data_IF_640301496884
#
_entry.id   IF_640301496884
#
_cell.length_a   1.000
_cell.length_b   1.000
_cell.length_c   1.000
_cell.angle_alpha   90.00
_cell.angle_beta   90.00
_cell.angle_gamma   90.00
#
_symmetry.space_group_name_H-M   'P 1'
#
loop_
_entity.id
_entity.type
_entity.pdbx_description
1 polymer ?
#
# COMPACT_ATOMS: atom_id res chain seq x y z
N UNK A 1 16.35 -4.63 -13.61
CA UNK A 1 15.24 -3.15 -14.22
C UNK A 1 14.89 -3.02 -15.34
N UNK A 2 15.77 -3.35 -16.53
CA UNK A 2 15.38 -3.16 -17.76
C UNK A 2 13.68 -3.79 -18.08
N UNK A 3 13.21 -5.01 -17.91
CA UNK A 3 12.30 -5.60 -18.21
C UNK A 3 10.99 -4.64 -17.29
N UNK A 4 11.03 -4.52 -16.00
CA UNK A 4 10.12 -3.72 -15.35
C UNK A 4 9.76 -2.61 -15.83
N UNK A 5 11.11 -1.91 -16.29
CA UNK A 5 10.58 -0.55 -17.27
C UNK A 5 10.24 -0.60 -18.77
N UNK A 6 10.56 -1.53 -19.02
CA UNK A 6 9.47 -1.75 -20.29
C UNK A 6 8.28 -2.50 -20.34
N UNK A 7 7.77 -3.21 -19.01
CA UNK A 7 6.40 -3.50 -19.21
C UNK A 7 5.35 -2.44 -18.62
N UNK A 8 6.41 -1.52 -17.72
CA UNK A 8 5.48 -0.37 -17.57
C UNK A 8 5.45 0.66 -18.07
N UNK A 9 6.54 0.88 -19.48
CA UNK A 9 6.47 1.48 -20.29
C UNK A 9 4.70 0.89 -21.64
N UNK A 10 5.16 -0.07 -21.89
CA UNK A 10 4.15 -0.78 -22.97
C UNK A 10 2.73 -0.38 -22.20
N UNK A 11 2.54 -0.84 -20.74
CA UNK A 11 1.57 -0.90 -20.10
C UNK A 11 0.79 0.27 -20.08
N UNK A 12 1.90 1.64 -19.64
CA UNK A 12 1.31 2.73 -19.55
C UNK A 12 0.71 3.56 -21.37
N UNK A 13 0.81 2.80 -21.97
CA UNK A 13 0.84 3.51 -23.31
C UNK A 13 -0.57 2.64 -23.98
N UNK A 14 -0.61 1.14 -23.57
CA UNK A 14 -1.57 0.58 -24.29
C UNK A 14 -2.47 -0.35 -23.30
N UNK A 15 -2.45 -0.11 -21.99
CA UNK A 15 -2.99 -0.92 -21.04
C UNK A 15 -3.70 -0.16 -19.96
N UNK A 16 -4.26 1.24 -20.23
CA UNK A 16 -4.31 1.98 -18.81
C UNK A 16 -5.39 1.90 -18.14
N UNK A 17 -5.65 0.28 -17.59
CA UNK A 17 -6.45 -0.10 -16.76
C UNK A 17 -5.77 -1.39 -16.34
N UNK A 18 -4.61 -1.19 -16.50
CA UNK A 18 -3.88 -2.58 -15.78
C UNK A 18 -2.62 -1.83 -14.82
N UNK A 19 -3.12 -2.61 -13.60
CA UNK A 19 -1.81 -1.88 -12.67
C UNK A 19 -0.80 -2.84 -13.23
N UNK A 20 0.34 -2.22 -13.15
CA UNK A 20 1.31 -2.78 -14.06
C UNK A 20 2.41 -3.39 -13.17
N UNK A 21 2.80 -3.49 -12.01
CA UNK A 21 3.41 -4.12 -10.57
C UNK A 21 2.75 -3.95 -9.38
N UNK A 22 2.37 -5.24 -8.64
CA UNK A 22 2.59 -5.48 -7.40
C UNK A 22 3.56 -5.27 -6.76
N UNK A 23 3.99 -3.86 -5.89
CA UNK A 23 5.05 -3.86 -5.39
C UNK A 23 4.81 -4.50 -3.46
N UNK A 24 5.76 -5.76 -3.23
CA UNK A 24 5.27 -6.42 -2.38
C UNK A 24 6.42 -6.48 -0.78
N UNK A 25 5.63 -6.45 -0.23
CA UNK A 25 6.52 -6.73 1.24
C UNK A 25 5.49 -8.24 1.88
N UNK A 26 4.73 -8.56 1.58
CA UNK A 26 3.99 -9.75 1.65
C UNK A 26 5.28 -11.14 2.11
N UNK A 27 5.74 -11.12 1.22
CA UNK A 27 6.89 -12.35 1.69
C UNK A 27 8.29 -11.91 2.31
N UNK A 28 8.25 -10.90 2.41
CA UNK A 28 9.57 -10.21 3.34
C UNK A 28 8.52 -10.51 4.76
N UNK A 29 7.46 -10.20 5.08
CA UNK A 29 6.28 -10.07 6.44
C UNK A 29 6.64 -12.26 6.54
N UNK A 30 6.46 -13.01 5.64
CA UNK A 30 6.49 -14.36 5.65
C UNK A 30 7.94 -14.59 5.74
N UNK A 31 8.87 -14.28 5.88
CA UNK A 31 10.30 -14.13 6.16
C UNK A 31 10.57 -13.68 7.70
N UNK A 32 9.72 -13.00 7.80
CA UNK A 32 10.05 -12.38 9.25
C UNK A 32 10.39 -10.89 9.51
N UNK A 33 9.90 -10.26 8.25
CA UNK A 33 10.47 -8.86 8.65
C UNK A 33 9.53 -8.35 9.23
N UNK A 34 9.33 -7.19 10.10
CA UNK A 34 8.74 -6.61 11.12
C UNK A 34 7.94 -5.68 10.14
N UNK A 35 6.76 -4.91 10.65
CA UNK A 35 5.72 -3.83 10.18
C UNK A 35 7.04 -2.66 9.34
N UNK A 36 7.87 -2.35 10.70
CA UNK A 36 8.53 -1.23 9.84
C UNK A 36 9.68 -1.63 8.86
N UNK A 37 10.01 -2.49 8.90
CA UNK A 37 10.94 -3.32 7.69
C UNK A 37 10.15 -3.44 6.63
N UNK A 38 8.94 -4.00 6.50
CA UNK A 38 7.97 -4.74 5.28
C UNK A 38 7.92 -2.67 4.70
N UNK A 39 7.48 -1.87 5.36
CA UNK A 39 7.59 -0.11 4.90
C UNK A 39 8.83 0.08 3.70
N UNK A 40 9.77 0.11 5.10
CA UNK A 40 10.99 0.87 4.44
C UNK A 40 11.18 0.03 3.31
N UNK A 41 11.24 -1.16 3.59
CA UNK A 41 12.17 -2.12 1.95
C UNK A 41 11.24 -2.18 0.88
N UNK A 42 9.76 -2.25 1.06
CA UNK A 42 8.75 -1.78 0.31
C UNK A 42 9.13 -0.08 -0.42
N UNK A 43 9.08 0.63 0.13
CA UNK A 43 8.91 2.27 -0.18
C UNK A 43 10.61 2.37 -0.87
N UNK A 44 11.88 1.42 -0.71
CA UNK A 44 12.72 1.65 -1.31
C UNK A 44 12.61 0.66 -2.48
N UNK A 45 12.17 -0.59 -3.07
CA UNK A 45 12.12 -0.92 -4.11
C UNK A 45 11.04 0.33 -4.89
N UNK A 46 10.28 0.75 -4.32
CA UNK A 46 9.45 1.31 -4.75
C UNK A 46 10.11 2.94 -5.92
N UNK A 47 10.97 3.34 -4.81
CA UNK A 47 11.54 4.21 -5.13
C UNK A 47 12.94 4.11 -6.52
N UNK A 48 13.35 2.77 -6.29
CA UNK A 48 14.35 2.25 -7.56
C UNK A 48 13.01 1.65 -8.37
N UNK A 49 11.86 1.38 -8.70
CA UNK A 49 10.96 1.32 -9.91
C UNK A 49 10.52 3.01 -10.34
N UNK A 50 10.40 3.96 -9.79
CA UNK A 50 10.02 4.97 -10.26
C UNK A 50 11.54 5.43 -10.99
N UNK A 51 12.78 5.36 -10.34
CA UNK A 51 14.03 6.02 -11.14
C UNK A 51 14.35 5.07 -12.49
N UNK A 52 13.91 3.69 -12.43
CA UNK A 52 13.95 2.54 -14.03
C UNK A 52 12.84 3.36 -14.37
N UNK A 53 11.87 4.01 -13.99
CA UNK A 53 11.00 4.41 -15.59
C UNK A 53 11.27 5.41 -15.67
N UNK A 54 11.63 6.60 -14.89
CA UNK A 54 12.36 7.84 -15.19
C UNK A 54 13.17 7.56 -16.49
N UNK A 55 14.20 6.99 -16.32
CA UNK A 55 15.50 6.59 -16.84
C UNK A 55 15.30 6.60 -18.25
N UNK A 56 13.88 5.52 -18.31
CA UNK A 56 13.07 4.45 -19.94
C UNK A 56 13.01 5.89 -20.21
N UNK A 57 12.34 7.55 -19.79
CA UNK A 57 12.26 8.26 -20.44
C UNK A 57 10.40 8.28 -20.44
N UNK A 58 9.57 7.90 -19.37
CA UNK A 58 8.60 7.59 -18.67
C UNK A 58 8.36 9.15 -17.92
N UNK A 59 7.28 9.72 -17.88
CA UNK A 59 6.83 10.85 -17.32
C UNK A 59 5.81 10.16 -16.17
N UNK A 60 6.50 10.58 -14.66
CA UNK A 60 5.91 10.35 -13.30
C UNK A 60 4.30 9.51 -13.32
N UNK A 61 3.71 11.14 -13.94
CA UNK A 61 2.20 10.64 -13.88
C UNK A 61 1.43 10.20 -15.03
N UNK A 62 2.62 9.20 -15.67
CA UNK A 62 1.65 8.45 -17.18
C UNK A 62 2.16 7.28 -16.48
N UNK A 63 2.59 6.58 -14.84
CA UNK A 63 2.76 5.22 -14.50
C UNK A 63 2.90 5.40 -12.98
N UNK A 64 3.23 5.92 -12.51
CA UNK A 64 2.16 6.04 -10.83
C UNK A 64 1.14 5.76 -10.62
N UNK A 65 -0.09 6.10 -10.94
CA UNK A 65 -1.19 6.33 -10.98
C UNK A 65 -1.85 4.53 -11.03
N UNK A 66 -0.81 3.55 -11.86
CA UNK A 66 -0.83 1.85 -12.08
C UNK A 66 0.19 1.33 -11.25
N UNK A 67 0.32 1.87 -10.46
CA UNK A 67 1.99 1.03 -9.32
C UNK A 67 0.66 0.78 -8.02
N UNK A 68 0.88 -0.25 -7.62
CA UNK A 68 0.16 -1.14 -6.58
C UNK A 68 0.95 -1.44 -5.24
N UNK A 69 0.22 -1.68 -4.29
CA UNK A 69 1.01 -2.42 -2.97
C UNK A 69 0.54 -3.50 -2.05
N UNK A 70 1.06 -4.60 -2.10
CA UNK A 70 0.64 -5.74 -1.38
C UNK A 70 1.72 -5.97 0.21
N UNK A 71 0.79 -5.48 1.05
CA UNK A 71 2.08 -5.95 2.38
C UNK A 71 1.26 -6.76 2.86
N UNK A 72 1.94 -7.74 3.89
CA UNK A 72 1.99 -8.71 4.54
C UNK A 72 1.19 -8.03 6.08
N UNK A 73 0.03 -8.92 6.43
CA UNK A 73 -1.27 -8.68 7.43
C UNK A 73 -1.17 -9.60 9.05
N UNK A 74 -0.21 -9.82 9.75
CA UNK A 74 -0.21 -10.08 11.10
C UNK A 74 -1.74 -9.92 12.22
N UNK A 75 -0.92 -10.33 13.19
CA UNK A 75 -2.36 -10.79 14.47
C UNK A 75 -2.22 -9.66 14.86
N UNK A 76 -0.99 -8.92 14.93
CA UNK A 76 -0.91 -7.46 15.89
C UNK A 76 -1.84 -6.29 15.08
N UNK A 77 -3.18 -6.37 15.43
CA UNK A 77 -4.11 -5.01 14.61
C UNK A 77 -3.84 -3.59 14.28
N UNK A 78 -2.81 -3.23 16.14
CA UNK A 78 -2.81 -1.77 15.75
C UNK A 78 -1.43 -1.72 14.76
N UNK A 79 -0.43 -2.36 15.07
CA UNK A 79 0.74 -2.15 14.52
C UNK A 79 0.38 -2.41 12.98
N UNK A 80 -0.15 -3.03 12.23
CA UNK A 80 -0.68 -3.66 11.00
C UNK A 80 -1.44 -2.17 10.45
N UNK A 81 -2.58 -1.58 11.46
CA UNK A 81 -3.15 -0.60 11.26
C UNK A 81 -2.18 1.04 10.98
N UNK A 82 -1.12 0.82 11.82
CA UNK A 82 -0.26 1.74 12.02
C UNK A 82 0.17 2.04 10.20
N UNK A 83 1.03 0.71 9.99
CA UNK A 83 2.24 0.14 9.10
C UNK A 83 0.91 0.98 7.85
N UNK A 84 -0.08 0.24 7.38
CA UNK A 84 -0.93 0.78 6.25
C UNK A 84 -0.77 2.30 6.33
N UNK A 85 -0.94 2.92 7.31
CA UNK A 85 -1.21 4.66 7.23
C UNK A 85 0.57 5.25 7.44
N UNK A 86 1.40 4.42 7.70
CA UNK A 86 2.46 4.83 7.81
C UNK A 86 2.98 4.51 5.77
N UNK A 87 3.01 3.80 5.62
CA UNK A 87 3.09 3.28 4.25
C UNK A 87 2.24 4.81 3.26
N UNK A 88 1.54 4.96 3.64
CA UNK A 88 0.26 6.07 2.85
C UNK A 88 0.92 7.28 2.50
N UNK A 89 1.02 7.75 4.12
CA UNK A 89 2.11 9.14 4.04
C UNK A 89 3.11 9.08 3.42
N UNK A 90 4.17 7.96 3.25
CA UNK A 90 5.82 7.89 3.55
C UNK A 90 5.88 8.22 1.84
N UNK A 91 4.88 7.20 1.50
CA UNK A 91 4.71 7.28 -0.45
C UNK A 91 3.90 8.41 -0.84
N UNK A 92 3.36 9.02 -0.10
CA UNK A 92 2.86 10.51 -0.99
C UNK A 92 4.28 11.55 -0.63
N UNK A 93 5.28 11.77 0.40
CA UNK A 93 6.07 12.09 0.57
C UNK A 93 7.00 11.88 -0.72
N UNK A 94 7.08 10.58 -0.45
CA UNK A 94 8.44 10.09 -1.37
C UNK A 94 7.97 10.26 -3.26
N UNK A 95 6.55 10.28 -3.35
CA UNK A 95 6.21 10.51 -4.67
C UNK A 95 6.84 12.32 -5.20
N UNK A 96 5.83 12.83 -4.00
CA UNK A 96 6.30 13.90 -3.99
C UNK A 96 7.64 14.92 -4.85
N UNK A 97 8.37 13.99 -4.25
CA UNK A 97 9.89 14.40 -4.23
C UNK A 97 10.48 14.64 -5.83
N UNK A 98 9.79 13.49 -6.29
CA UNK A 98 10.04 13.55 -7.79
C UNK A 98 9.22 14.38 -8.76
N UNK A 99 8.23 15.45 -8.54
CA UNK A 99 7.40 16.31 -9.14
C UNK A 99 6.37 15.90 -9.38
N UNK A 100 5.58 14.99 -8.83
CA UNK A 100 4.20 14.49 -9.25
C UNK A 100 3.21 15.49 -9.09
N UNK A 101 2.39 15.80 -9.79
CA UNK A 101 1.60 16.97 -9.79
C UNK A 101 0.11 16.46 -9.48
N UNK A 102 -0.25 14.96 -9.88
CA UNK A 102 -1.66 14.58 -9.70
C UNK A 102 -1.71 14.17 -8.10
N UNK A 103 -2.73 14.58 -7.05
CA UNK A 103 -3.40 14.31 -5.60
C UNK A 103 -3.40 12.38 -6.44
N UNK A 104 -3.79 11.94 -7.32
CA UNK A 104 -4.37 10.48 -7.64
C UNK A 104 -3.19 9.72 -7.37
N UNK A 105 -1.76 10.24 -7.83
CA UNK A 105 -0.46 9.38 -7.44
C UNK A 105 -0.24 8.92 -5.94
N UNK A 106 -0.49 9.59 -5.47
CA UNK A 106 -0.45 9.67 -3.92
C UNK A 106 -0.87 8.35 -3.19
N UNK A 107 -2.25 8.21 -4.16
CA UNK A 107 -3.58 7.00 -3.66
C UNK A 107 -2.59 5.92 -3.39
N UNK A 108 -2.17 5.35 -2.56
CA UNK A 108 -2.11 3.96 -2.26
C UNK A 108 -3.52 2.91 -2.58
N UNK A 109 -3.29 1.69 -3.49
CA UNK A 109 -4.17 1.06 -3.66
C UNK A 109 -3.79 -0.31 -2.94
N UNK A 110 -3.62 -0.85 -2.24
CA UNK A 110 -3.29 -1.82 -1.40
C UNK A 110 -4.38 -2.82 -1.79
N UNK A 111 -3.65 -4.54 -2.03
CA UNK A 111 -4.57 -5.58 -2.40
C UNK A 111 -4.84 -6.13 -0.84
N UNK A 112 -5.29 -5.95 0.27
CA UNK A 112 -5.81 -6.51 0.88
C UNK A 112 -6.40 -8.00 1.38
N UNK A 113 -7.28 -8.31 0.58
CA UNK A 113 -7.96 -9.22 0.09
C UNK A 113 -7.94 -10.92 0.68
N UNK A 114 -6.39 -10.84 -0.34
CA UNK A 114 -5.46 -12.55 -0.13
C UNK A 114 -4.82 -12.49 1.44
N UNK A 115 -4.25 -11.66 1.92
CA UNK A 115 -2.99 -11.13 2.90
C UNK A 115 -3.28 -10.81 4.14
N UNK A 116 -4.85 -10.15 4.46
CA UNK A 116 -5.09 -9.94 5.64
C UNK A 116 -5.32 -11.63 6.66
N UNK A 117 -5.28 -11.69 7.32
CA UNK A 117 -5.78 -12.53 8.46
C UNK A 117 -7.19 -12.33 8.43
N UNK A 118 -8.08 -13.72 8.43
CA UNK A 118 -9.49 -13.62 7.96
C UNK A 118 -10.06 -12.70 9.15
N UNK A 119 -9.48 -12.98 10.67
CA UNK A 119 -10.14 -11.61 11.69
C UNK A 119 -9.79 -10.17 11.67
N UNK A 120 -8.91 -9.57 10.74
CA UNK A 120 -8.76 -8.58 10.42
C UNK A 120 -9.20 -7.74 8.82
N UNK A 121 -9.74 -8.28 8.23
CA UNK A 121 -9.83 -8.61 6.88
C UNK A 121 -10.81 -7.26 6.73
N UNK A 122 -11.94 -8.03 6.82
CA UNK A 122 -13.38 -7.33 6.81
C UNK A 122 -13.41 -5.72 7.76
N UNK A 123 -12.68 -5.24 8.38
CA UNK A 123 -12.26 -4.32 9.16
C UNK A 123 -11.56 -3.57 8.45
N UNK A 124 -9.94 -4.22 8.04
CA UNK A 124 -9.34 -3.63 6.80
C UNK A 124 -10.40 -2.82 5.90
N UNK A 125 -11.05 -3.46 5.27
CA UNK A 125 -11.79 -3.54 3.83
C UNK A 125 -12.69 -2.74 4.30
N UNK A 126 -13.08 -2.39 5.21
CA UNK A 126 -14.23 -1.16 5.40
C UNK A 126 -13.18 0.40 6.01
N UNK A 127 -11.99 -0.24 6.54
CA UNK A 127 -11.14 1.66 7.18
C UNK A 127 -10.50 1.82 5.45
N UNK A 128 -10.17 0.90 4.53
CA UNK A 128 -9.82 1.17 3.44
C UNK A 128 -10.98 2.20 2.19
N UNK A 129 -12.12 1.58 2.70
CA UNK A 129 -13.42 1.75 1.75
C UNK A 129 -13.66 3.05 2.30
N UNK A 130 -13.77 3.50 3.43
CA UNK A 130 -14.17 4.62 3.84
C UNK A 130 -13.05 5.67 4.39
N UNK A 131 -12.09 5.52 3.80
CA UNK A 131 -10.40 6.50 3.49
C UNK A 131 -10.82 6.92 2.01
N UNK A 132 -11.07 8.06 2.23
CA UNK A 132 -10.60 8.85 1.14
C UNK A 132 -8.94 8.60 0.63
N UNK A 133 -8.68 9.12 -0.38
CA UNK A 133 -6.66 8.78 -0.80
C UNK A 133 -6.16 9.94 -0.85
N UNK A 134 -6.63 10.18 0.06
CA UNK A 134 -5.41 11.25 0.95
C UNK A 134 -5.16 10.69 2.61
N UNK A 135 -4.90 12.04 3.15
CA UNK A 135 -4.70 11.75 4.90
C UNK A 135 -5.81 11.62 5.29
N UNK A 136 -6.13 10.59 5.51
CA UNK A 136 -7.41 10.12 6.39
C UNK A 136 -7.53 10.78 7.91
N UNK A 137 -8.53 11.48 8.33
CA UNK A 137 -8.96 11.94 9.51
C UNK A 137 -9.31 10.35 10.20
N UNK A 138 -9.09 10.03 11.17
CA UNK A 138 -9.18 8.17 11.49
C UNK A 138 -9.92 8.88 12.92
N UNK A 139 -11.16 8.42 13.06
CA UNK A 139 -11.55 7.43 14.68
C UNK A 139 -10.96 6.67 15.02
N UNK A 140 -9.89 6.97 15.61
CA UNK A 140 -9.53 5.57 16.59
C UNK A 140 -10.34 4.86 17.47
N UNK A 141 -11.22 5.61 17.66
CA UNK A 141 -12.11 4.88 19.15
C UNK A 141 -12.54 4.20 18.04
N UNK A 142 -12.91 3.31 17.00
CA UNK A 142 -13.63 2.62 16.25
C UNK A 142 -12.68 1.55 16.23
N UNK A 143 -11.29 1.26 16.43
CA UNK A 143 -10.03 0.56 16.21
C UNK A 143 -9.88 -0.31 17.84
N UNK A 144 -10.28 0.84 18.70
CA UNK A 144 -10.37 0.25 20.00
C UNK A 144 -11.40 -0.73 20.60
N UNK A 145 -12.49 -0.20 19.64
CA UNK A 145 -13.66 -1.07 19.74
C UNK A 145 -13.51 -2.69 19.75
N UNK A 146 -12.88 -3.02 18.17
CA UNK A 146 -12.76 -3.88 17.69
C UNK A 146 -11.87 -4.72 18.26
N UNK A 147 -10.83 -4.08 18.73
CA UNK A 147 -9.70 -4.81 19.52
C UNK A 147 -10.73 -5.16 21.05
N UNK A 148 -11.10 -4.69 21.64
CA UNK A 148 -11.69 -4.33 22.41
C UNK A 148 -12.98 -6.24 22.36
N UNK A 149 -13.74 -6.33 21.00
CA UNK A 149 -14.38 -7.53 21.02
C UNK A 149 -13.45 -8.60 20.53
N UNK A 150 -12.41 -8.14 20.06
CA UNK A 150 -11.46 -9.32 20.09
C UNK A 150 -11.36 -10.36 21.08
N UNK A 151 -10.87 -9.23 22.35
CA UNK A 151 -10.52 -10.14 23.09
C UNK A 151 -11.30 -10.36 24.22
N UNK A 152 -12.87 -9.92 24.02
CA UNK A 152 -13.89 -10.21 24.90
C UNK A 152 -14.39 -11.49 23.74
N UNK A 153 -14.07 -11.73 23.10
CA UNK A 153 -15.62 -12.42 21.95
C UNK A 153 -15.02 -13.58 21.11
N UNK A 154 -13.50 -13.18 21.09
CA UNK A 154 -12.51 -14.34 19.62
C UNK A 154 -12.65 -13.47 18.47
N UNK A 155 -13.36 -12.70 18.57
CA UNK A 155 -14.12 -11.90 16.81
C UNK A 155 -14.31 -10.69 16.92
N UNK A 156 -13.50 -10.06 15.97
CA UNK A 156 -13.41 -8.38 15.76
C UNK A 156 -14.86 -8.09 15.34
N UNK A 157 -15.87 -8.67 14.86
CA UNK A 157 -17.03 -8.57 14.60
C UNK A 157 -18.38 -9.46 15.36
N UNK A 158 -18.90 -7.69 16.01
CA UNK A 158 -19.48 -8.49 17.12
C UNK A 158 -20.94 -9.77 16.37
#
# INVERSE_FOLDING_TARGET
MRIIADIIAWCSGNMPRFNTISISSYHMGEAGANCVQQVAFTLADRIEYIKAAISAGLKIDGFVPRLSFFFGIGMDLFMNAAMLRAARYLWSEAVSGFGAQDPYNNVIRTTIDHCAHPMCRDYLHRYLENASGGHIHHDLSHVFDLHRNLIATGSMLG
#
